data_IF_004532334612
#
_entry.id   IF_004532334612
#
_cell.length_a   1.000
_cell.length_b   1.000
_cell.length_c   1.000
_cell.angle_alpha   90.00
_cell.angle_beta   90.00
_cell.angle_gamma   90.00
#
_symmetry.space_group_name_H-M   'P 1'
#
loop_
_entity.id
_entity.type
_entity.pdbx_description
1 polymer ?
#
# COMPACT_ATOMS: atom_id res chain seq x y z
N UNK A 1 -2.52 14.16 -2.16
CA UNK A 1 -3.55 15.13 -0.74
C UNK A 1 -5.06 14.31 -0.43
N UNK A 2 -5.87 14.31 -2.10
CA UNK A 2 -6.57 14.22 -2.41
C UNK A 2 -7.43 12.72 -1.55
N UNK A 3 -6.44 11.90 -1.88
CA UNK A 3 -6.92 10.27 -0.89
C UNK A 3 -6.75 10.11 0.51
N UNK A 4 -6.01 11.22 0.69
CA UNK A 4 -5.36 11.27 2.37
C UNK A 4 -6.88 12.03 3.02
N UNK A 5 -7.69 12.93 2.55
CA UNK A 5 -8.78 13.62 2.79
C UNK A 5 -9.99 13.00 3.19
N UNK A 6 -9.79 11.95 1.76
CA UNK A 6 -11.08 11.03 1.59
C UNK A 6 -11.18 10.06 2.70
N UNK A 7 -9.55 9.23 2.94
CA UNK A 7 -9.70 8.28 4.04
C UNK A 7 -9.90 8.96 5.10
N UNK A 8 -9.29 10.34 5.69
CA UNK A 8 -9.41 10.63 6.89
C UNK A 8 -10.86 11.22 7.55
N UNK A 9 -11.18 11.38 6.19
CA UNK A 9 -13.29 11.53 6.70
C UNK A 9 -13.86 10.26 6.58
N UNK A 10 -13.52 9.48 5.96
CA UNK A 10 -14.19 7.90 6.19
C UNK A 10 -14.02 7.31 7.61
N UNK A 11 -12.72 7.84 7.76
CA UNK A 11 -12.07 7.05 9.22
C UNK A 11 -12.79 8.02 10.44
N UNK A 12 -12.92 9.00 10.39
CA UNK A 12 -13.87 10.23 11.25
C UNK A 12 -15.30 9.96 11.76
N UNK A 13 -16.07 9.13 10.48
CA UNK A 13 -17.44 8.95 10.11
C UNK A 13 -17.89 7.35 11.03
N UNK A 14 -16.75 7.07 10.54
CA UNK A 14 -16.93 5.37 11.41
C UNK A 14 -16.39 4.76 12.44
N UNK A 15 -16.21 6.33 13.47
CA UNK A 15 -15.17 6.01 14.74
C UNK A 15 -13.99 5.05 14.73
N UNK A 16 -13.64 4.20 13.82
CA UNK A 16 -12.30 3.59 13.53
C UNK A 16 -11.26 4.03 14.79
N UNK A 17 -10.40 3.03 15.12
CA UNK A 17 -9.44 3.19 15.73
C UNK A 17 -8.38 3.09 14.85
N UNK A 18 -8.05 3.96 14.37
CA UNK A 18 -7.29 3.95 12.56
C UNK A 18 -6.56 5.14 12.59
N UNK A 19 -5.15 5.03 12.15
CA UNK A 19 -4.27 6.83 12.59
C UNK A 19 -3.79 6.62 11.07
N UNK A 20 -3.84 7.61 10.55
CA UNK A 20 -3.14 7.93 8.83
C UNK A 20 -1.57 8.35 9.30
N UNK A 21 -0.58 7.25 9.47
CA UNK A 21 0.83 7.40 9.72
C UNK A 21 1.15 8.45 8.72
N UNK A 22 0.99 8.42 7.25
CA UNK A 22 2.11 9.13 6.18
C UNK A 22 1.09 9.08 4.79
N UNK A 23 1.28 9.89 4.12
CA UNK A 23 0.87 10.03 2.87
C UNK A 23 1.86 10.79 2.16
N UNK A 24 2.84 9.88 1.13
CA UNK A 24 4.09 10.57 0.54
C UNK A 24 4.15 9.41 -0.79
N UNK A 25 4.49 10.60 -1.95
CA UNK A 25 5.08 10.38 -3.07
C UNK A 25 6.42 9.55 -3.75
N UNK A 26 7.03 8.88 -2.30
CA UNK A 26 8.38 7.92 -2.44
C UNK A 26 8.55 6.94 -2.08
N UNK A 27 8.73 5.86 -2.71
CA UNK A 27 8.96 4.38 -2.14
C UNK A 27 9.58 4.35 -0.51
N UNK A 28 10.71 5.05 -0.32
CA UNK A 28 11.54 5.20 0.15
C UNK A 28 11.18 5.92 1.47
N UNK A 29 10.48 6.74 1.60
CA UNK A 29 9.38 7.50 2.72
C UNK A 29 8.69 6.53 3.89
N UNK A 30 7.77 5.84 2.84
CA UNK A 30 7.07 4.61 3.43
C UNK A 30 7.65 3.73 4.02
N UNK A 31 8.18 3.09 3.51
CA UNK A 31 9.82 1.84 3.89
C UNK A 31 9.91 2.49 5.51
N UNK A 32 10.67 3.62 5.32
CA UNK A 32 10.70 4.48 6.77
C UNK A 32 10.09 4.38 7.63
N UNK A 33 8.21 5.16 7.11
CA UNK A 33 7.61 4.76 7.87
C UNK A 33 6.80 3.04 8.69
N UNK A 34 7.00 2.59 7.60
CA UNK A 34 6.60 1.10 7.70
C UNK A 34 8.06 0.36 9.16
N UNK A 35 9.13 1.05 9.14
CA UNK A 35 9.83 0.18 9.32
C UNK A 35 10.00 1.02 11.28
N UNK A 36 9.63 2.01 11.35
CA UNK A 36 8.87 2.86 12.76
C UNK A 36 8.07 2.52 13.62
N UNK A 37 7.11 2.17 12.43
CA UNK A 37 5.67 1.61 13.33
C UNK A 37 5.74 0.22 13.62
N UNK A 38 4.52 -0.13 14.82
CA UNK A 38 4.79 -1.34 15.15
C UNK A 38 3.39 -1.80 14.68
N UNK A 39 2.92 -2.87 14.29
CA UNK A 39 1.50 -3.44 14.25
C UNK A 39 0.73 -3.71 12.75
N UNK A 40 -0.49 -3.98 12.35
CA UNK A 40 -0.59 -4.32 11.12
C UNK A 40 -1.05 -2.92 10.05
N UNK A 41 -0.60 -2.31 9.50
CA UNK A 41 -1.06 -1.38 8.85
C UNK A 41 -1.94 -2.16 7.41
N UNK A 42 -2.52 -0.60 6.80
CA UNK A 42 -2.83 -0.47 5.48
C UNK A 42 -2.19 0.02 4.45
N UNK A 43 -1.90 -0.21 3.42
CA UNK A 43 -1.32 0.42 2.40
C UNK A 43 -2.02 0.74 1.04
N UNK A 44 -2.13 1.99 0.72
CA UNK A 44 -2.48 2.32 -0.74
C UNK A 44 -1.61 2.63 -1.23
N UNK A 45 -1.07 1.71 -2.24
CA UNK A 45 0.38 2.22 -2.99
C UNK A 45 -0.70 2.19 -4.60
N UNK A 46 0.30 2.94 -5.21
CA UNK A 46 -0.42 3.22 -7.00
C UNK A 46 0.62 2.10 -7.48
N UNK A 47 0.18 1.57 -8.88
CA UNK A 47 1.04 0.38 -9.40
C UNK A 47 1.98 1.04 -10.19
N UNK A 48 1.52 1.87 -10.73
CA UNK A 48 2.63 2.96 -11.92
C UNK A 48 3.38 4.39 -11.16
N UNK A 49 4.15 4.11 -9.82
CA UNK A 49 4.72 5.16 -9.14
C UNK A 49 5.64 5.84 -9.97
N UNK A 50 5.94 5.82 -11.73
CA UNK A 50 6.43 6.43 -12.66
C UNK A 50 7.84 7.17 -12.43
N UNK A 51 8.43 6.13 -10.76
CA UNK A 51 9.77 6.38 -10.76
C UNK A 51 10.84 5.00 -10.09
N UNK A 52 10.96 4.18 -11.53
CA UNK A 52 12.01 3.49 -11.48
C UNK A 52 11.95 2.65 -10.47
N UNK A 53 10.87 2.17 -9.44
CA UNK A 53 10.39 0.94 -8.77
C UNK A 53 9.16 0.54 -9.08
N UNK A 54 8.68 -0.26 -9.52
CA UNK A 54 7.32 -0.47 -9.39
C UNK A 54 6.55 -0.86 -8.17
N UNK A 55 5.41 -0.22 -8.38
CA UNK A 55 4.39 -0.33 -7.10
C UNK A 55 4.40 -1.58 -6.22
N UNK A 56 4.48 -2.68 -6.93
CA UNK A 56 4.01 -4.16 -6.67
C UNK A 56 5.94 -4.55 -5.83
N UNK A 57 6.86 -3.64 -6.28
CA UNK A 57 8.05 -4.26 -5.71
C UNK A 57 8.16 -3.88 -4.23
N UNK A 58 7.55 -2.60 -4.39
CA UNK A 58 7.40 -1.75 -3.19
C UNK A 58 6.27 -2.63 -2.04
N UNK A 59 5.40 -3.13 -2.63
CA UNK A 59 4.52 -4.22 -2.02
C UNK A 59 5.09 -5.24 -1.30
N UNK A 60 6.21 -5.80 -1.91
CA UNK A 60 6.83 -7.09 -1.63
C UNK A 60 7.67 -6.78 -0.49
N UNK A 61 8.45 -5.64 -0.37
CA UNK A 61 9.01 -5.03 0.83
C UNK A 61 8.65 -5.14 1.74
N UNK A 62 6.94 -3.97 1.83
CA UNK A 62 6.47 -3.66 2.86
C UNK A 62 6.15 -5.28 3.53
N UNK A 63 5.68 -6.38 2.82
CA UNK A 63 4.70 -7.80 3.12
C UNK A 63 6.32 -7.95 4.17
N UNK A 64 7.21 -8.13 3.44
CA UNK A 64 8.65 -8.67 4.22
C UNK A 64 8.48 -8.18 5.71
N UNK A 65 8.36 -6.98 5.84
CA UNK A 65 7.99 -5.79 6.90
C UNK A 65 7.36 -5.98 7.96
N UNK A 66 5.88 -6.01 7.17
CA UNK A 66 4.35 -6.24 7.79
C UNK A 66 4.15 -7.59 7.06
N UNK A 67 4.06 -8.49 7.94
CA UNK A 67 3.58 -10.04 7.15
C UNK A 67 1.99 -9.51 7.72
N UNK A 68 1.08 -9.48 8.05
CA UNK A 68 -0.31 -9.01 8.09
C UNK A 68 -0.76 -7.88 7.94
N UNK A 69 0.15 -7.08 7.14
CA UNK A 69 -0.46 -6.40 6.71
C UNK A 69 -1.22 -6.13 4.99
N UNK A 70 -2.35 -5.50 5.04
CA UNK A 70 -3.02 -5.27 3.71
C UNK A 70 -2.49 -4.36 2.83
N UNK A 71 -2.03 -4.63 1.78
CA UNK A 71 -2.00 -4.15 0.27
C UNK A 71 -3.08 -3.98 -0.37
N UNK A 72 -3.43 -2.51 -0.59
CA UNK A 72 -4.39 -2.25 -1.27
C UNK A 72 -3.64 -1.40 -2.62
N UNK A 73 -3.53 -1.72 -4.09
CA UNK A 73 -2.73 -1.33 -5.38
C UNK A 73 -4.09 -0.45 -5.57
N UNK A 74 -3.78 0.49 -6.11
CA UNK A 74 -4.95 1.47 -7.04
C UNK A 74 -4.11 2.32 -7.95
N UNK A 75 -4.95 1.86 -9.23
CA UNK A 75 -4.46 1.93 -10.60
C UNK A 75 -5.35 2.50 -11.34
N UNK A 76 -5.19 3.17 -12.07
CA UNK A 76 -5.95 3.53 -13.57
C UNK A 76 -5.93 3.04 -14.50
N UNK A 77 -5.00 2.06 -14.94
CA UNK A 77 -4.86 0.85 -15.93
C UNK A 77 -5.59 -0.25 -15.24
N UNK A 78 -6.53 -0.51 -15.63
CA UNK A 78 -7.73 -1.42 -15.29
C UNK A 78 -7.19 -2.81 -15.84
N UNK A 79 -6.23 -2.99 -16.83
CA UNK A 79 -5.23 -4.28 -17.59
C UNK A 79 -4.15 -4.42 -16.27
N UNK A 80 -3.65 -4.07 -15.00
CA UNK A 80 -2.51 -4.36 -14.09
C UNK A 80 -3.78 -5.14 -13.57
N UNK A 81 -4.54 -5.16 -13.17
CA UNK A 81 -5.52 -6.13 -12.18
C UNK A 81 -5.16 -7.54 -12.62
N UNK A 82 -4.90 -7.90 -13.64
CA UNK A 82 -4.60 -9.57 -13.92
C UNK A 82 -2.91 -9.94 -13.54
N UNK A 83 -2.06 -8.46 -13.86
CA UNK A 83 -0.57 -8.76 -13.44
C UNK A 83 -0.59 -9.12 -11.93
N UNK A 84 -1.88 -8.26 -10.99
CA UNK A 84 -1.68 -8.22 -9.60
C UNK A 84 -2.12 -9.78 -9.34
N UNK A 85 -3.26 -10.61 -9.52
CA UNK A 85 -3.55 -11.80 -10.01
C UNK A 85 -2.45 -12.76 -10.43
N UNK A 86 -1.75 -12.77 -11.38
CA UNK A 86 -0.84 -13.30 -11.23
C UNK A 86 0.60 -13.32 -10.48
N UNK A 87 0.73 -12.57 -9.70
CA UNK A 87 1.56 -12.14 -8.69
C UNK A 87 1.35 -12.66 -7.62
N UNK A 88 -0.38 -12.41 -7.17
CA UNK A 88 -0.67 -13.34 -5.98
C UNK A 88 -0.68 -15.57 -6.25
N UNK A 89 -0.88 -15.20 -7.27
CA UNK A 89 -1.01 -16.83 -7.39
C UNK A 89 0.42 -17.37 -7.44
N UNK A 90 1.39 -16.57 -8.32
CA UNK A 90 2.44 -17.21 -7.84
C UNK A 90 3.37 -17.11 -6.43
N UNK A 91 2.99 -16.33 -5.75
CA UNK A 91 3.57 -15.84 -4.61
C UNK A 91 3.42 -16.99 -3.59
N UNK A 92 1.74 -17.50 -3.97
CA UNK A 92 1.14 -18.80 -3.03
C UNK A 92 1.93 -19.89 -3.22
N UNK A 93 1.93 -20.01 -4.64
CA UNK A 93 2.73 -21.53 -4.64
C UNK A 93 4.53 -21.60 -4.96
N UNK A 94 5.02 -20.76 -3.58
CA UNK A 94 6.02 -21.25 -3.63
C UNK A 94 6.24 -21.49 -1.30
#
# INVERSE_FOLDING_TARGET
>A
RLYEDAVRKYLLFHDYSMEIICAVDNADDILTAVRKEHGKGIYFLDIDLGTGKEGIELGKEIRELDPDGYIIFISSHSELSLTILEYQITATDF
#
